data_IF_470158129856
#
_entry.id   IF_470158129856
#
_cell.length_a   1.000
_cell.length_b   1.000
_cell.length_c   1.000
_cell.angle_alpha   90.00
_cell.angle_beta   90.00
_cell.angle_gamma   90.00
#
_symmetry.space_group_name_H-M   'P 1'
#
loop_
_entity.id
_entity.type
_entity.pdbx_description
1 polymer ?
#
# COMPACT_ATOMS: atom_id res chain seq x y z
N UNK A 1 -13.87 -5.23 -17.38
CA UNK A 1 -14.99 -3.46 -17.30
C UNK A 1 -13.65 -2.87 -17.22
N UNK A 2 -12.45 -2.64 -16.52
CA UNK A 2 -11.93 -1.67 -16.20
C UNK A 2 -10.86 -1.67 -17.60
N UNK A 3 -10.53 -2.70 -17.82
CA UNK A 3 -9.88 -3.61 -19.02
C UNK A 3 -10.89 -2.74 -20.27
N UNK A 4 -11.87 -3.12 -20.30
CA UNK A 4 -12.33 -2.51 -21.59
C UNK A 4 -12.83 -0.96 -21.87
N UNK A 5 -12.84 -0.36 -20.71
CA UNK A 5 -12.34 0.58 -20.45
C UNK A 5 -11.36 1.57 -20.98
N UNK A 6 -10.02 1.18 -20.49
CA UNK A 6 -8.87 1.54 -20.99
C UNK A 6 -8.96 1.15 -22.09
N UNK A 7 -8.73 -0.09 -23.03
CA UNK A 7 -9.05 0.12 -24.31
C UNK A 7 -10.05 0.69 -25.15
N UNK A 8 -11.02 1.02 -25.19
CA UNK A 8 -11.81 1.81 -26.01
C UNK A 8 -12.10 3.52 -25.54
N UNK A 9 -11.99 3.17 -24.49
CA UNK A 9 -12.66 4.82 -23.82
C UNK A 9 -11.33 5.38 -22.75
N UNK A 10 -10.97 6.56 -23.01
CA UNK A 10 -10.18 7.20 -21.71
C UNK A 10 -10.81 7.36 -20.38
N UNK A 11 -10.67 6.66 -19.68
CA UNK A 11 -11.33 7.57 -18.33
C UNK A 11 -11.19 8.63 -17.81
N UNK A 12 -10.24 9.08 -18.27
CA UNK A 12 -10.09 10.71 -17.61
C UNK A 12 -11.09 11.67 -18.58
N UNK A 13 -11.69 11.09 -19.67
CA UNK A 13 -12.67 11.47 -20.59
C UNK A 13 -14.43 11.55 -20.38
N UNK A 14 -14.29 10.23 -19.75
CA UNK A 14 -15.76 10.29 -18.69
C UNK A 14 -16.08 11.46 -18.24
N UNK A 15 -17.52 11.46 -18.01
CA UNK A 15 -18.28 12.45 -16.83
C UNK A 15 -17.70 11.72 -15.29
N UNK A 16 -17.74 13.19 -14.62
CA UNK A 16 -16.65 12.43 -13.27
C UNK A 16 -17.13 11.79 -12.52
N UNK A 17 -18.87 11.44 -12.48
CA UNK A 17 -19.09 9.89 -11.59
C UNK A 17 -19.03 8.98 -12.42
N UNK A 18 -19.18 8.73 -13.70
CA UNK A 18 -18.35 7.53 -14.26
C UNK A 18 -16.86 7.32 -14.20
N UNK A 19 -15.89 8.23 -13.95
CA UNK A 19 -14.34 8.80 -13.87
C UNK A 19 -13.90 8.35 -12.05
N UNK A 20 -15.27 8.57 -11.97
CA UNK A 20 -14.66 8.34 -10.00
C UNK A 20 -14.96 6.78 -10.02
N UNK A 21 -16.51 6.31 -10.45
CA UNK A 21 -16.19 4.63 -10.19
C UNK A 21 -15.84 3.79 -10.58
N UNK A 22 -14.60 4.38 -11.83
CA UNK A 22 -13.66 3.63 -12.57
C UNK A 22 -12.30 3.52 -11.76
N UNK A 23 -11.99 5.07 -11.19
CA UNK A 23 -10.95 5.12 -10.09
C UNK A 23 -11.07 4.07 -8.65
N UNK A 24 -12.21 4.13 -8.74
CA UNK A 24 -12.76 3.66 -7.16
C UNK A 24 -11.88 1.68 -7.42
N UNK A 25 -12.38 0.91 -8.48
CA UNK A 25 -12.77 -0.23 -8.79
C UNK A 25 -11.19 -0.49 -9.23
N UNK A 26 -10.45 0.26 -10.21
CA UNK A 26 -8.90 0.48 -10.39
C UNK A 26 -7.87 0.65 -8.86
N UNK A 27 -8.58 1.31 -7.62
CA UNK A 27 -7.84 1.32 -6.21
C UNK A 27 -7.69 0.16 -6.16
N UNK A 28 -9.08 -0.54 -5.74
CA UNK A 28 -9.43 -1.52 -4.81
C UNK A 28 -8.80 -2.84 -5.66
N UNK A 29 -8.37 -3.03 -7.45
CA UNK A 29 -7.72 -4.09 -7.82
C UNK A 29 -5.85 -3.72 -7.78
N UNK A 30 -5.78 -2.40 -7.05
CA UNK A 30 -4.07 -2.27 -6.91
C UNK A 30 -4.04 -2.57 -5.69
N UNK A 31 -4.84 -2.22 -4.29
CA UNK A 31 -4.89 -2.69 -3.16
C UNK A 31 -4.61 -3.92 -2.80
N UNK A 32 -5.84 -5.23 -3.85
CA UNK A 32 -5.64 -6.41 -3.74
C UNK A 32 -4.29 -7.17 -4.04
N UNK A 33 -4.03 -6.43 -5.23
CA UNK A 33 -2.72 -7.46 -6.52
C UNK A 33 -1.87 -7.05 -6.36
N UNK A 34 -1.33 -5.78 -5.68
CA UNK A 34 -0.36 -4.51 -6.05
C UNK A 34 0.73 -4.10 -4.59
N UNK A 35 0.12 -5.16 -3.24
CA UNK A 35 0.42 -4.88 -1.82
C UNK A 35 1.40 -5.90 -1.41
N UNK A 36 2.69 -6.16 -2.00
CA UNK A 36 3.79 -7.43 -1.76
C UNK A 36 4.41 -6.94 -0.13
N UNK A 37 4.32 -7.30 0.78
CA UNK A 37 4.97 -6.84 1.71
C UNK A 37 6.48 -7.76 1.78
N UNK A 38 7.27 -7.38 2.21
CA UNK A 38 8.93 -7.67 1.97
C UNK A 38 9.29 -7.97 3.53
N UNK A 39 10.79 -8.98 3.89
CA UNK A 39 10.88 -9.44 4.87
C UNK A 39 9.57 -9.97 5.66
N UNK A 40 10.12 -10.37 7.02
CA UNK A 40 9.44 -11.00 7.94
C UNK A 40 8.21 -9.68 8.13
N UNK A 41 6.70 -10.22 8.04
CA UNK A 41 5.56 -9.73 8.79
C UNK A 41 6.26 -9.93 9.96
N UNK A 42 6.12 -8.53 10.93
CA UNK A 42 6.66 -8.68 12.67
C UNK A 42 5.60 -8.71 13.25
N UNK A 43 5.50 -10.26 13.91
CA UNK A 43 4.38 -9.97 14.97
C UNK A 43 4.67 -9.44 16.02
N UNK A 44 4.56 -8.45 16.21
CA UNK A 44 4.74 -7.29 16.79
C UNK A 44 4.47 -7.68 18.23
N UNK A 45 5.32 -7.25 19.29
CA UNK A 45 4.79 -7.09 20.52
C UNK A 45 3.43 -6.91 20.94
N UNK A 46 2.47 -7.27 21.63
CA UNK A 46 1.38 -6.36 21.85
C UNK A 46 1.93 -5.22 22.86
N UNK A 47 1.66 -3.64 22.47
CA UNK A 47 1.71 -2.77 23.11
C UNK A 47 0.25 -1.79 23.47
N UNK A 48 0.45 -1.50 24.22
CA UNK A 48 -0.81 -0.35 24.65
C UNK A 48 -0.96 1.08 23.32
N UNK A 49 -1.60 1.27 22.62
CA UNK A 49 -1.41 2.18 21.46
C UNK A 49 -1.53 3.29 22.71
N UNK A 50 -2.44 3.35 23.84
CA UNK A 50 -2.51 4.97 24.22
C UNK A 50 -1.14 5.63 25.15
N UNK A 51 0.09 4.46 25.08
CA UNK A 51 1.07 5.06 25.95
C UNK A 51 2.01 5.50 24.92
N UNK A 52 1.56 5.56 23.28
CA UNK A 52 2.67 6.13 22.51
C UNK A 52 1.52 7.29 21.49
N UNK A 53 0.30 6.65 21.26
CA UNK A 53 -0.48 7.49 20.52
C UNK A 53 -0.95 9.04 20.53
N UNK A 54 -0.32 9.67 21.48
CA UNK A 54 -0.41 11.32 21.89
C UNK A 54 0.76 12.07 21.48
N UNK A 55 1.10 11.20 20.19
CA UNK A 55 2.63 12.05 19.52
C UNK A 55 3.21 11.04 18.87
N UNK A 56 4.03 11.52 17.37
CA UNK A 56 4.45 10.80 16.86
C UNK A 56 5.82 10.70 17.13
N UNK A 57 6.73 9.21 17.59
CA UNK A 57 8.00 8.70 17.57
C UNK A 57 8.89 9.60 16.98
N UNK A 58 10.33 9.68 17.70
CA UNK A 58 11.56 10.01 16.47
C UNK A 58 12.02 8.83 15.17
N UNK A 59 11.66 7.83 15.79
CA UNK A 59 11.98 6.84 14.98
C UNK A 59 10.27 6.16 14.10
N UNK A 60 9.71 6.51 14.08
CA UNK A 60 8.41 6.67 13.28
C UNK A 60 7.40 5.29 14.10
N UNK A 61 8.08 4.52 15.25
CA UNK A 61 7.63 3.03 15.87
C UNK A 61 6.21 3.68 16.62
N UNK A 62 5.35 2.27 16.85
CA UNK A 62 3.97 2.63 17.92
C UNK A 62 2.95 3.19 16.55
N UNK A 63 3.17 3.28 15.42
CA UNK A 63 1.95 4.27 14.54
C UNK A 63 0.88 2.52 14.39
N UNK A 64 1.26 1.32 14.22
CA UNK A 64 0.19 0.45 13.69
C UNK A 64 0.03 -0.44 14.73
N UNK A 65 -1.15 -0.32 15.34
CA UNK A 65 -1.32 -0.99 16.89
C UNK A 65 -0.93 -2.65 17.00
N UNK A 66 -0.74 -2.74 15.65
CA UNK A 66 -0.49 -4.49 15.76
C UNK A 66 0.92 -4.81 15.06
N UNK A 67 1.60 -3.96 14.23
CA UNK A 67 2.80 -3.83 14.19
C UNK A 67 3.76 -2.49 14.49
N UNK A 68 4.12 -2.73 15.44
CA UNK A 68 5.13 -1.47 16.12
C UNK A 68 6.23 -0.79 15.54
N UNK A 69 6.73 -1.77 14.72
CA UNK A 69 8.14 -1.43 13.58
C UNK A 69 7.24 -1.17 12.27
N UNK A 70 6.45 -1.00 11.88
CA UNK A 70 5.83 -0.86 10.72
C UNK A 70 5.87 1.01 10.17
N UNK A 71 6.46 0.87 9.38
CA UNK A 71 6.66 2.50 9.14
C UNK A 71 7.64 3.32 9.92
N UNK A 72 8.52 2.67 10.62
CA UNK A 72 9.85 3.04 11.26
C UNK A 72 11.02 3.10 10.43
N UNK A 73 11.91 3.26 11.28
CA UNK A 73 13.38 3.80 10.17
C UNK A 73 13.57 2.16 10.03
N UNK A 74 14.79 1.98 9.03
CA UNK A 74 15.54 1.04 9.15
C UNK A 74 14.15 -0.51 8.84
N UNK A 75 13.28 -0.18 8.75
CA UNK A 75 12.26 -1.19 8.25
C UNK A 75 12.37 -1.23 6.20
N UNK A 76 12.26 -2.07 5.84
CA UNK A 76 11.90 -2.56 4.97
C UNK A 76 10.80 -2.15 4.01
N UNK A 77 11.45 -1.59 2.21
CA UNK A 77 10.42 -1.16 1.39
C UNK A 77 9.26 -2.68 1.01
N UNK A 78 8.39 -2.12 0.95
CA UNK A 78 7.32 -2.97 0.46
C UNK A 78 7.31 -2.73 -1.11
N UNK A 79 6.96 -4.09 -2.03
CA UNK A 79 7.21 -3.86 -3.86
C UNK A 79 5.32 -3.52 -4.33
N UNK A 80 4.92 -3.16 -5.02
CA UNK A 80 3.76 -2.81 -5.49
C UNK A 80 3.72 -3.87 -6.62
N UNK A 81 5.03 -4.59 -7.42
CA UNK A 81 5.25 -5.73 -8.46
C UNK A 81 6.17 -6.55 -7.70
N UNK A 82 5.86 -7.71 -8.52
CA UNK A 82 7.15 -8.86 -8.01
C UNK A 82 8.53 -8.40 -8.66
N UNK A 83 9.51 -8.59 -7.71
CA UNK A 83 10.71 -8.11 -8.54
C UNK A 83 11.40 -9.30 -9.33
N UNK A 84 11.64 -8.22 -10.65
CA UNK A 84 12.47 -8.81 -11.75
C UNK A 84 13.96 -9.19 -11.79
N UNK A 85 14.84 -10.25 -11.49
CA UNK A 85 16.08 -10.08 -11.43
C UNK A 85 16.82 -9.48 -12.82
N UNK A 86 17.56 -8.59 -12.85
CA UNK A 86 18.41 -8.34 -13.92
C UNK A 86 19.51 -8.63 -14.17
N UNK A 87 19.25 -9.81 -15.01
CA UNK A 87 20.14 -10.21 -15.85
C UNK A 87 21.84 -9.46 -16.27
N UNK A 88 22.69 -9.89 -15.92
CA UNK A 88 23.95 -8.59 -16.32
C UNK A 88 24.10 -9.08 -17.71
N UNK A 89 23.98 -8.52 -18.81
CA UNK A 89 24.10 -8.82 -20.28
C UNK A 89 26.15 -8.36 -20.09
#
# INVERSE_FOLDING_TARGET
IIHFVDRVYAWHKLPVFLGLMYLEIRRILHQRYNLFNVGATPVGEKYNPADYGPFRTADGKYTDPFHPDAGSEGFFFGRNMLSSPHKEE
#
